data_IF_840204340322
#
_entry.id   IF_840204340322
#
_cell.length_a   1.000
_cell.length_b   1.000
_cell.length_c   1.000
_cell.angle_alpha   90.00
_cell.angle_beta   90.00
_cell.angle_gamma   90.00
#
_symmetry.space_group_name_H-M   'P 1'
#
loop_
_entity.id
_entity.type
_entity.pdbx_description
1 polymer ?
#
# COMPACT_ATOMS: atom_id res chain seq x y z
N UNK A 1 -1.28 -19.14 -14.84
CA UNK A 1 -1.67 -18.45 -14.02
C UNK A 1 -2.99 -17.16 -14.45
N UNK A 2 -4.22 -17.24 -13.63
CA UNK A 2 -5.20 -15.98 -14.46
C UNK A 2 -4.43 -14.94 -13.79
N UNK A 3 -4.76 -13.67 -14.73
CA UNK A 3 -4.39 -12.51 -14.10
C UNK A 3 -5.45 -11.81 -14.19
N UNK A 4 -5.62 -11.88 -12.77
CA UNK A 4 -6.76 -11.11 -12.65
C UNK A 4 -6.11 -9.55 -12.19
N UNK A 5 -6.67 -8.63 -12.42
CA UNK A 5 -5.89 -7.18 -12.62
C UNK A 5 -5.83 -6.84 -11.41
N UNK A 6 -5.71 -5.68 -11.19
CA UNK A 6 -5.32 -4.50 -9.86
C UNK A 6 -7.22 -5.50 -8.91
N UNK A 7 -7.49 -5.68 -8.53
CA UNK A 7 -7.89 -5.91 -7.53
C UNK A 7 -9.07 -4.74 -6.98
N UNK A 8 -9.75 -4.23 -7.58
CA UNK A 8 -10.70 -3.56 -7.87
C UNK A 8 -12.48 -4.00 -8.12
N UNK A 9 -13.16 -2.94 -8.55
CA UNK A 9 -14.45 -3.64 -8.80
C UNK A 9 -14.45 -3.54 -10.65
N UNK A 10 -14.35 -5.16 -10.98
CA UNK A 10 -14.19 -5.61 -12.09
C UNK A 10 -15.27 -5.77 -12.98
N UNK A 11 -16.54 -5.81 -11.88
CA UNK A 11 -17.84 -5.66 -12.46
C UNK A 11 -18.34 -5.18 -12.02
N UNK A 12 -19.63 -4.35 -12.26
CA UNK A 12 -20.88 -3.62 -11.64
C UNK A 12 -21.58 -4.03 -10.81
N UNK A 13 -21.82 -3.91 -9.31
CA UNK A 13 -22.81 -4.39 -8.56
C UNK A 13 -22.06 -5.62 -8.24
N UNK A 14 -21.17 -5.53 -7.87
CA UNK A 14 -20.27 -6.41 -6.84
C UNK A 14 -20.12 -6.99 -5.71
N UNK A 15 -19.85 -7.47 -4.61
CA UNK A 15 -19.56 -7.59 -3.46
C UNK A 15 -18.25 -7.62 -2.85
N UNK A 16 -17.89 -7.18 -2.32
CA UNK A 16 -16.30 -6.78 -1.67
C UNK A 16 -16.10 -8.64 -1.03
N UNK A 17 -14.72 -9.40 -1.71
CA UNK A 17 -14.08 -10.51 -1.84
C UNK A 17 -12.51 -10.27 -0.94
N UNK A 18 -12.21 -10.58 0.15
CA UNK A 18 -10.93 -10.50 0.62
C UNK A 18 -9.76 -11.50 0.11
N UNK A 19 -8.72 -10.82 -0.22
CA UNK A 19 -7.45 -10.56 -0.99
C UNK A 19 -6.90 -12.27 0.06
N UNK A 20 -6.46 -12.94 -0.43
CA UNK A 20 -6.47 -14.26 -0.45
C UNK A 20 -5.17 -13.92 1.26
N UNK A 21 -5.36 -14.40 2.42
CA UNK A 21 -4.35 -14.17 3.44
C UNK A 21 -2.68 -14.57 3.23
N UNK A 22 -2.48 -15.61 2.32
CA UNK A 22 -0.93 -16.21 2.24
C UNK A 22 -0.64 -15.35 0.88
N UNK A 23 -1.28 -14.65 -0.35
CA UNK A 23 -1.25 -13.88 -0.48
C UNK A 23 -0.98 -12.29 -0.08
N UNK A 24 -1.19 -12.08 0.88
CA UNK A 24 -1.30 -10.51 1.49
C UNK A 24 0.20 -10.55 2.26
N UNK A 25 0.31 -11.92 3.06
CA UNK A 25 1.21 -12.13 3.57
C UNK A 25 2.68 -12.00 3.20
N UNK A 26 2.82 -12.34 1.78
CA UNK A 26 3.55 -12.83 1.04
C UNK A 26 4.33 -10.90 0.55
N UNK A 27 3.32 -10.05 0.11
CA UNK A 27 3.05 -8.97 -0.16
C UNK A 27 4.28 -8.28 0.91
N UNK A 28 3.44 -8.47 2.12
CA UNK A 28 4.00 -7.57 3.45
C UNK A 28 5.30 -8.29 3.75
N UNK A 29 5.87 -9.25 3.59
CA UNK A 29 7.18 -9.76 3.75
C UNK A 29 7.89 -9.07 2.67
N UNK A 30 7.70 -8.93 1.41
CA UNK A 30 8.31 -8.83 0.41
C UNK A 30 8.55 -7.37 -0.12
N UNK A 31 7.80 -6.50 0.84
CA UNK A 31 7.87 -5.17 0.71
C UNK A 31 8.42 -4.84 2.13
N UNK A 32 8.31 -4.96 3.08
CA UNK A 32 8.77 -5.30 4.20
C UNK A 32 10.82 -5.41 4.62
N UNK A 33 11.14 -6.29 3.32
CA UNK A 33 12.41 -6.35 3.05
C UNK A 33 13.06 -5.57 2.53
N UNK A 34 12.59 -4.57 1.68
CA UNK A 34 12.96 -3.82 0.69
C UNK A 34 12.61 -2.52 1.14
N UNK A 35 11.65 -2.49 1.85
CA UNK A 35 11.45 -0.91 2.56
C UNK A 35 12.99 -1.11 3.86
N UNK A 36 13.02 -2.33 4.78
CA UNK A 36 14.61 -1.99 5.54
C UNK A 36 15.64 -2.06 4.60
N UNK A 37 16.01 -2.02 3.48
CA UNK A 37 16.69 -2.03 2.78
C UNK A 37 17.03 -0.29 2.05
N UNK A 38 15.82 0.23 1.71
CA UNK A 38 15.75 1.43 0.52
C UNK A 38 15.05 2.56 1.37
N UNK A 39 14.15 2.56 2.81
CA UNK A 39 13.82 3.57 3.14
C UNK A 39 14.69 3.99 4.60
N UNK A 40 15.20 4.98 4.67
CA UNK A 40 15.77 5.57 5.72
C UNK A 40 14.89 5.40 6.98
N UNK A 41 15.33 5.14 8.26
CA UNK A 41 15.17 4.48 9.72
C UNK A 41 13.72 5.58 10.33
N UNK A 42 13.47 6.99 9.42
CA UNK A 42 12.93 7.47 10.21
C UNK A 42 11.99 8.29 8.68
N UNK A 43 11.97 7.69 7.86
CA UNK A 43 11.65 7.90 6.47
C UNK A 43 9.67 7.42 6.38
N UNK A 44 9.28 8.51 6.75
CA UNK A 44 7.59 8.22 6.47
C UNK A 44 6.87 7.47 8.03
N UNK A 45 5.59 7.67 8.07
CA UNK A 45 5.15 7.36 9.28
C UNK A 45 3.59 6.85 9.63
N UNK A 46 3.80 5.56 9.76
CA UNK A 46 2.82 4.24 9.37
C UNK A 46 1.19 4.70 9.89
N UNK A 47 1.36 5.39 10.60
CA UNK A 47 0.15 5.98 11.46
C UNK A 47 -0.30 7.28 11.02
N UNK A 48 0.10 8.06 10.24
CA UNK A 48 0.17 9.11 9.78
C UNK A 48 -1.69 9.05 9.28
N UNK A 49 -2.37 10.31 9.93
CA UNK A 49 -3.77 10.33 9.64
C UNK A 49 -3.90 11.53 9.64
N UNK A 50 -4.71 12.54 8.56
CA UNK A 50 -4.74 13.82 8.81
C UNK A 50 -6.05 14.14 7.92
N UNK A 51 -6.99 12.91 7.58
CA UNK A 51 -8.72 13.01 7.02
C UNK A 51 -9.29 13.45 8.72
N UNK A 52 -11.06 13.21 8.77
CA UNK A 52 -11.31 12.99 10.21
C UNK A 52 -12.14 12.02 9.97
N UNK A 53 -12.46 11.60 11.20
CA UNK A 53 -13.01 10.33 11.58
C UNK A 53 -14.31 9.53 10.72
N UNK A 54 -15.22 11.09 10.24
CA UNK A 54 -16.33 10.50 9.47
C UNK A 54 -16.27 9.98 8.36
N UNK A 55 -15.16 10.81 7.32
CA UNK A 55 -14.80 10.57 6.17
C UNK A 55 -14.07 8.60 6.11
N UNK A 56 -13.10 8.48 7.26
CA UNK A 56 -12.97 6.98 7.49
C UNK A 56 -13.59 5.81 8.02
N UNK A 57 -14.67 6.23 8.60
CA UNK A 57 -15.51 5.62 8.77
C UNK A 57 -16.77 4.69 7.29
N UNK A 58 -16.79 5.63 6.71
CA UNK A 58 -17.36 5.68 5.50
C UNK A 58 -16.70 4.54 4.76
N UNK A 59 -15.20 4.49 4.75
CA UNK A 59 -14.22 4.14 3.77
C UNK A 59 -14.60 2.67 3.90
N UNK A 60 -14.43 2.09 5.22
CA UNK A 60 -15.35 0.60 5.54
C UNK A 60 -16.34 -0.01 4.74
N UNK A 61 -17.37 0.96 3.87
CA UNK A 61 -18.70 0.70 3.33
C UNK A 61 -17.79 -0.67 2.22
N UNK A 62 -16.25 -0.02 1.37
CA UNK A 62 -16.14 -0.38 0.46
C UNK A 62 -15.64 -1.50 0.78
N UNK A 63 -15.68 -2.67 2.08
CA UNK A 63 -15.58 -4.02 2.59
C UNK A 63 -16.60 -5.14 2.68
N UNK A 64 -17.94 -4.57 2.53
CA UNK A 64 -19.10 -4.82 2.55
C UNK A 64 -19.51 -5.42 1.48
N UNK A 65 -20.76 -4.96 0.96
CA UNK A 65 -21.86 -5.23 -0.13
C UNK A 65 -22.06 -4.34 -1.08
N UNK A 66 -22.11 -4.60 -2.03
CA UNK A 66 -22.20 -3.99 -3.29
C UNK A 66 -22.84 -2.81 -3.76
N UNK A 67 -23.94 -2.91 -2.31
CA UNK A 67 -24.57 -1.86 -2.32
C UNK A 67 -24.52 -0.31 -1.87
N UNK A 68 -23.41 -0.89 -0.71
CA UNK A 68 -22.36 0.35 0.11
C UNK A 68 -21.37 1.16 -0.68
N UNK A 69 -21.14 0.06 -1.74
CA UNK A 69 -19.31 1.06 -2.25
C UNK A 69 -19.93 1.71 -3.74
N UNK A 70 -20.39 2.85 -3.31
CA UNK A 70 -20.51 4.50 -3.98
C UNK A 70 -19.35 5.04 -4.42
N UNK A 71 -19.68 5.90 -5.34
CA UNK A 71 -19.00 7.13 -5.79
C UNK A 71 -18.15 8.01 -4.20
N UNK A 72 -19.13 7.92 -3.74
CA UNK A 72 -18.89 8.87 -1.83
C UNK A 72 -17.37 8.11 -1.14
N UNK A 73 -17.81 7.25 -0.94
CA UNK A 73 -16.96 6.22 -0.62
C UNK A 73 -16.11 6.08 -0.76
N UNK A 74 -14.99 6.16 -2.27
CA UNK A 74 -14.35 5.75 -3.20
C UNK A 74 -13.74 7.19 -3.27
N UNK A 75 -14.49 8.28 -3.09
CA UNK A 75 -14.16 9.76 -2.85
C UNK A 75 -12.94 9.73 -1.31
N UNK A 76 -14.06 9.21 -0.91
CA UNK A 76 -13.44 9.33 0.95
C UNK A 76 -12.04 8.09 0.91
N UNK A 77 -11.99 7.18 0.36
CA UNK A 77 -10.94 6.30 0.22
C UNK A 77 -9.74 7.36 -0.36
N UNK A 78 -10.10 7.86 -1.64
CA UNK A 78 -9.23 8.70 -2.52
C UNK A 78 -8.11 10.07 -1.34
N UNK A 79 -9.49 10.43 -0.83
CA UNK A 79 -9.11 11.23 0.15
C UNK A 79 -8.00 11.34 1.18
N UNK A 80 -8.38 9.75 1.73
CA UNK A 80 -7.52 9.15 2.86
C UNK A 80 -6.32 9.04 2.50
N UNK A 81 -6.25 8.10 0.61
CA UNK A 81 -5.05 7.97 0.07
C UNK A 81 -4.12 9.53 -0.10
N UNK A 82 -4.51 10.61 -0.86
CA UNK A 82 -4.28 11.35 -1.11
C UNK A 82 -3.60 12.24 -0.18
N UNK A 83 -3.85 12.33 1.39
CA UNK A 83 -2.95 13.14 2.18
C UNK A 83 -1.84 12.51 2.80
N UNK A 84 -1.81 11.22 2.54
CA UNK A 84 -0.74 10.84 3.03
C UNK A 84 0.54 10.53 2.01
N UNK A 85 1.84 10.45 2.46
CA UNK A 85 2.94 10.06 1.27
C UNK A 85 3.30 9.11 1.10
N UNK A 86 3.64 7.92 -0.23
CA UNK A 86 3.86 6.28 -0.15
C UNK A 86 4.47 5.67 0.78
N UNK A 87 5.66 6.86 1.20
CA UNK A 87 6.48 6.41 2.55
C UNK A 87 6.06 5.75 3.37
N UNK A 88 4.40 6.62 4.03
CA UNK A 88 3.56 6.60 5.14
C UNK A 88 3.15 5.23 4.70
N UNK A 89 2.67 4.89 3.96
CA UNK A 89 1.76 3.83 3.29
C UNK A 89 2.70 2.52 3.25
N UNK A 90 3.99 2.47 2.77
CA UNK A 90 5.13 1.43 2.52
C UNK A 90 5.41 1.04 4.35
N UNK A 91 5.25 2.33 4.78
CA UNK A 91 5.93 1.77 6.34
C UNK A 91 4.59 1.18 7.14
N UNK A 92 3.17 1.95 6.83
CA UNK A 92 2.12 1.03 7.58
C UNK A 92 2.05 -0.23 6.52
N UNK A 93 2.38 -0.50 5.56
CA UNK A 93 2.65 -2.22 5.25
C UNK A 93 3.91 -2.99 5.82
N UNK A 94 5.33 -2.31 5.71
CA UNK A 94 6.07 -3.14 6.68
C UNK A 94 5.75 -3.44 8.08
N UNK A 95 5.04 -2.64 8.57
CA UNK A 95 4.80 -2.65 10.08
C UNK A 95 3.55 -3.76 10.37
N UNK A 96 2.96 -4.05 9.41
CA UNK A 96 1.19 -4.85 9.60
C UNK A 96 2.12 -6.29 10.08
N UNK A 97 1.03 -7.34 11.02
CA UNK A 97 1.46 -8.62 10.95
C UNK A 97 1.01 -9.43 10.32
N UNK A 98 1.14 -10.48 10.14
CA UNK A 98 0.71 -11.55 9.11
C UNK A 98 -0.91 -11.80 9.87
N UNK A 99 -1.55 -12.06 8.98
CA UNK A 99 -2.84 -12.35 8.75
C UNK A 99 -2.76 -13.48 8.75
N UNK A 100 -3.62 -14.51 9.45
CA UNK A 100 -3.56 -16.20 9.82
C UNK A 100 -4.46 -16.52 8.89
N UNK A 101 -5.63 -15.81 8.43
CA UNK A 101 -6.85 -16.37 7.68
C UNK A 101 -8.06 -15.07 7.14
N UNK A 102 -8.68 -15.04 6.59
CA UNK A 102 -9.65 -14.27 5.94
C UNK A 102 -11.44 -14.42 7.12
N UNK A 103 -11.12 -14.82 7.95
CA UNK A 103 -12.24 -15.03 8.86
C UNK A 103 -12.69 -14.01 9.75
N UNK A 104 -11.65 -13.05 9.63
CA UNK A 104 -11.88 -11.52 10.36
C UNK A 104 -12.47 -10.14 9.58
N UNK A 105 -14.09 -9.47 9.84
CA UNK A 105 -14.53 -8.25 9.64
C UNK A 105 -13.45 -7.45 9.50
N UNK A 106 -13.93 -6.33 9.03
CA UNK A 106 -13.41 -5.23 8.91
C UNK A 106 -13.54 -4.54 10.38
N UNK A 107 -14.34 -4.20 11.36
CA UNK A 107 -14.30 -4.32 12.59
C UNK A 107 -13.28 -4.74 13.76
N UNK A 108 -12.56 -5.84 13.46
CA UNK A 108 -11.33 -6.45 14.28
C UNK A 108 -9.91 -6.46 13.46
N UNK A 109 -10.15 -5.33 12.22
CA UNK A 109 -8.50 -4.59 11.70
C UNK A 109 -7.65 -3.86 12.16
N UNK A 110 -6.89 -4.00 12.15
CA UNK A 110 -5.80 -3.57 13.25
C UNK A 110 -4.76 -3.27 12.46
N UNK A 111 -4.05 -3.23 11.11
CA UNK A 111 -3.13 -3.33 10.38
C UNK A 111 -3.88 -2.99 8.70
N UNK A 112 -2.99 -2.80 8.23
CA UNK A 112 -3.18 -2.93 6.70
C UNK A 112 -3.31 -4.26 6.26
N UNK A 113 -2.29 -5.37 6.84
CA UNK A 113 -2.85 -6.74 6.30
C UNK A 113 -3.96 -7.42 6.52
N UNK A 114 -4.18 -7.08 7.66
CA UNK A 114 -5.63 -7.45 8.18
C UNK A 114 -7.27 -6.51 7.84
N UNK A 115 -7.06 -5.23 7.33
CA UNK A 115 -7.89 -4.71 5.72
C UNK A 115 -8.03 -5.43 4.69
N UNK A 116 -6.83 -5.81 4.32
CA UNK A 116 -6.39 -6.29 3.08
C UNK A 116 -7.67 -7.81 3.12
N UNK A 117 -6.89 -8.65 4.14
CA UNK A 117 -7.67 -10.01 4.44
C UNK A 117 -9.16 -10.44 4.60
N UNK A 118 -9.60 -8.58 5.33
CA UNK A 118 -10.76 -9.02 5.97
C UNK A 118 -12.45 -9.48 5.26
N UNK A 119 -13.00 -10.34 5.63
CA UNK A 119 -14.15 -10.89 5.36
C UNK A 119 -14.77 -9.51 4.91
N UNK A 120 -16.39 -9.52 3.87
CA UNK A 120 -17.23 -9.29 3.46
C UNK A 120 -17.88 -10.06 5.02
N UNK A 121 -18.65 -8.93 5.82
CA UNK A 121 -19.81 -9.37 6.67
C UNK A 121 -20.84 -8.43 6.66
N UNK A 122 -22.51 -8.66 6.30
CA UNK A 122 -23.24 -7.52 6.19
C UNK A 122 -23.23 -6.78 7.83
N UNK A 123 -23.12 -5.62 7.45
CA UNK A 123 -23.46 -4.55 8.50
C UNK A 123 -22.41 -4.28 9.48
N UNK A 124 -20.68 -4.54 8.93
CA UNK A 124 -19.98 -4.16 9.36
C UNK A 124 -18.69 -3.78 8.50
N UNK A 125 -18.99 -2.33 8.74
CA UNK A 125 -17.99 -1.52 7.70
C UNK A 125 -17.19 -0.29 8.86
N UNK A 126 -17.24 -0.32 10.08
CA UNK A 126 -16.56 0.75 10.92
C UNK A 126 -15.06 -0.15 10.93
N UNK A 127 -13.78 0.78 10.51
CA UNK A 127 -12.91 0.62 10.48
C UNK A 127 -12.31 1.14 11.90
N UNK A 128 -11.49 1.12 13.16
CA UNK A 128 -11.63 0.89 14.23
C UNK A 128 -10.59 1.59 14.50
N UNK A 129 -10.26 2.42 15.34
CA UNK A 129 -9.16 3.21 15.78
C UNK A 129 -8.19 3.10 15.87
N UNK A 130 -7.32 1.54 15.83
CA UNK A 130 -5.99 0.96 15.57
C UNK A 130 -5.87 0.91 14.11
N UNK A 131 -6.84 0.90 13.09
CA UNK A 131 -6.80 0.89 11.90
C UNK A 131 -7.59 2.12 11.08
N UNK A 132 -7.52 2.47 11.99
CA UNK A 132 -8.03 4.08 11.24
C UNK A 132 -7.20 5.31 11.10
N UNK A 133 -6.32 5.10 10.46
CA UNK A 133 -5.32 5.67 10.21
C UNK A 133 -5.13 6.02 8.35
N UNK A 134 -5.23 6.83 7.86
CA UNK A 134 -4.86 7.26 6.81
C UNK A 134 -3.93 6.18 5.52
N UNK A 135 -2.65 6.33 6.80
CA UNK A 135 -1.88 5.29 6.22
C UNK A 135 -2.42 4.09 5.52
N UNK A 136 -2.60 3.38 7.16
CA UNK A 136 -2.85 2.19 7.22
C UNK A 136 -4.01 1.90 6.08
N UNK A 137 -5.11 2.72 6.47
CA UNK A 137 -6.43 2.43 5.60
C UNK A 137 -5.74 2.01 3.64
N UNK A 138 -5.08 3.36 3.34
CA UNK A 138 -3.93 3.39 1.84
C UNK A 138 -3.40 2.00 1.70
N UNK A 139 -2.70 1.70 2.65
CA UNK A 139 -1.85 0.33 2.95
C UNK A 139 -3.09 -0.68 2.75
N UNK A 140 -3.68 -1.25 3.65
CA UNK A 140 -4.84 -1.76 3.23
C UNK A 140 -5.26 -2.13 2.26
N UNK A 141 -6.02 -0.75 1.60
CA UNK A 141 -6.43 -0.67 -0.31
C UNK A 141 -5.84 -1.35 -1.35
N UNK A 142 -4.44 -0.79 -0.89
CA UNK A 142 -2.97 -1.34 -1.59
C UNK A 142 -2.73 -2.64 -2.07
N UNK A 143 -2.64 -3.26 -0.75
CA UNK A 143 -2.64 -4.74 -0.36
C UNK A 143 -3.64 -5.44 -0.88
N UNK A 144 -4.86 -5.32 -0.52
CA UNK A 144 -5.98 -6.00 -1.53
C UNK A 144 -6.48 -5.85 -2.64
N UNK A 145 -6.02 -4.60 -3.69
CA UNK A 145 -5.97 -4.68 -4.60
C UNK A 145 -4.25 -5.01 -5.37
N UNK A 146 -3.55 -5.52 -4.66
CA UNK A 146 -2.29 -6.37 -5.02
C UNK A 146 -2.62 -7.74 -4.94
N UNK A 147 -3.28 -8.23 -3.78
CA UNK A 147 -3.97 -9.30 -3.24
C UNK A 147 -4.42 -10.20 -4.11
N UNK A 148 -4.25 -11.45 -4.24
CA UNK A 148 -5.39 -12.44 -5.20
C UNK A 148 -6.01 -12.73 -4.37
N UNK A 149 -7.83 -12.21 -5.62
CA UNK A 149 -8.91 -12.85 -5.24
C UNK A 149 -9.54 -11.54 -4.22
N UNK A 150 -8.22 -10.49 -4.30
CA UNK A 150 -9.22 -9.17 -3.32
C UNK A 150 -9.66 -8.33 -4.54
N UNK A 151 -11.00 -7.72 -4.30
CA UNK A 151 -11.77 -7.00 -4.53
C UNK A 151 -12.82 -6.35 -3.68
N UNK A 152 -12.96 -4.83 -3.99
CA UNK A 152 -14.23 -4.05 -3.34
C UNK A 152 -15.59 -4.12 -3.75
N UNK A 153 -16.26 -3.62 -2.77
CA UNK A 153 -17.80 -3.47 -3.31
C UNK A 153 -17.87 -2.36 -4.11
N UNK A 154 -18.95 -2.69 -5.39
CA UNK A 154 -19.16 -1.17 -5.81
C UNK A 154 -20.76 -1.61 -5.96
N UNK A 155 -21.80 -0.44 -6.38
CA UNK A 155 -22.49 -0.02 -6.62
C UNK A 155 -23.27 -0.54 -7.96
N UNK A 156 -24.32 -1.28 -8.84
CA UNK A 156 -24.29 -1.99 -9.79
C UNK A 156 -24.63 -0.39 -11.05
N UNK A 157 -23.70 0.34 -10.73
CA UNK A 157 -23.68 1.58 -11.91
C UNK A 157 -21.68 1.40 -12.34
N UNK A 158 -21.60 1.90 -13.62
CA UNK A 158 -20.72 2.32 -13.72
C UNK A 158 -19.57 3.17 -13.30
N UNK A 159 -20.42 4.52 -12.69
CA UNK A 159 -19.87 5.68 -11.86
C UNK A 159 -18.85 5.29 -10.85
N UNK A 160 -19.86 4.64 -10.10
CA UNK A 160 -19.30 3.96 -8.61
C UNK A 160 -18.10 2.83 -8.59
N UNK A 161 -18.02 1.67 -9.73
CA UNK A 161 -16.77 0.71 -10.10
C UNK A 161 -15.89 1.44 -10.54
N UNK A 162 -15.87 2.84 -11.52
CA UNK A 162 -14.81 3.62 -11.99
C UNK A 162 -14.16 4.38 -10.63
N UNK A 163 -15.06 4.87 -9.91
CA UNK A 163 -14.12 5.50 -8.78
C UNK A 163 -13.81 4.57 -7.75
N UNK A 164 -14.30 3.48 -7.38
CA UNK A 164 -13.12 2.39 -7.08
C UNK A 164 -12.31 1.83 -7.61
N UNK A 165 -12.42 1.55 -8.60
CA UNK A 165 -10.83 1.61 -9.99
C UNK A 165 -9.68 2.36 -8.95
N UNK A 166 -10.58 3.74 -9.82
CA UNK A 166 -9.75 4.81 -9.36
C UNK A 166 -8.98 5.40 -7.80
N UNK A 167 -9.87 4.77 -7.30
CA UNK A 167 -8.92 4.65 -6.01
C UNK A 167 -7.81 3.83 -5.42
N UNK A 168 -8.53 2.40 -5.81
CA UNK A 168 -7.66 1.24 -5.95
C UNK A 168 -6.37 1.53 -6.83
N UNK A 169 -6.95 2.16 -7.84
CA UNK A 169 -5.30 2.05 -8.49
C UNK A 169 -4.61 3.39 -8.10
N UNK A 170 -4.95 4.08 -7.42
CA UNK A 170 -4.28 5.20 -6.92
C UNK A 170 -3.44 4.97 -5.89
N UNK A 171 -3.91 4.08 -4.87
CA UNK A 171 -3.17 3.85 -3.74
C UNK A 171 -2.01 2.56 -4.28
N UNK A 172 -2.38 1.40 -5.13
CA UNK A 172 -1.29 0.93 -5.77
C UNK A 172 0.04 2.03 -6.50
N UNK A 173 -0.37 2.45 -7.40
CA UNK A 173 0.37 3.43 -7.69
C UNK A 173 1.45 4.27 -7.09
N UNK A 174 1.02 4.91 -5.74
CA UNK A 174 1.31 5.19 -5.19
C UNK A 174 2.87 4.56 -4.30
N UNK A 175 2.00 3.11 -3.77
CA UNK A 175 2.25 2.37 -3.49
C UNK A 175 4.10 2.03 -4.31
N UNK A 176 3.76 1.69 -5.16
CA UNK A 176 4.82 1.26 -6.31
C UNK A 176 5.64 2.21 -6.77
N UNK A 177 5.11 3.48 -6.97
CA UNK A 177 5.72 4.56 -7.55
C UNK A 177 6.83 4.86 -6.37
N UNK A 178 6.29 5.19 -5.30
CA UNK A 178 7.79 5.46 -4.19
C UNK A 178 8.70 4.49 -3.91
N UNK A 179 7.73 2.68 -4.02
CA UNK A 179 9.03 1.77 -3.96
C UNK A 179 10.34 1.68 -5.14
N UNK A 180 9.77 2.36 -5.95
CA UNK A 180 10.69 2.01 -7.47
C UNK A 180 11.62 3.40 -7.40
N UNK A 181 10.97 4.54 -6.58
CA UNK A 181 12.33 6.07 -6.31
C UNK A 181 13.45 5.51 -5.32
N UNK A 182 12.45 5.23 -4.09
CA UNK A 182 13.42 4.22 -3.09
C UNK A 182 14.50 3.66 -3.44
N UNK A 183 14.19 2.37 -4.42
CA UNK A 183 15.08 1.36 -4.84
C UNK A 183 16.16 2.36 -5.38
N UNK A 184 15.79 3.61 -6.46
CA UNK A 184 16.84 3.86 -7.40
C UNK A 184 17.33 4.87 -6.50
N UNK A 185 17.17 5.40 -5.47
CA UNK A 185 17.85 6.37 -4.84
C UNK A 185 18.69 5.47 -4.05
N UNK A 186 18.83 4.52 -3.73
CA UNK A 186 19.71 3.82 -3.09
C UNK A 186 20.26 2.74 -3.25
N UNK A 187 20.20 2.60 -4.70
CA UNK A 187 21.11 2.73 -5.71
C UNK A 187 21.96 3.46 -6.00
N UNK A 188 21.32 4.48 -6.66
CA UNK A 188 22.60 6.01 -6.88
C UNK A 188 23.54 6.13 -5.86
N UNK A 189 22.95 6.31 -4.34
CA UNK A 189 23.79 6.03 -3.58
C UNK A 189 25.23 5.18 -3.24
N UNK A 190 24.75 4.26 -3.58
CA UNK A 190 26.00 2.83 -3.77
C UNK A 190 26.91 3.12 -4.87
N UNK A 191 26.10 3.90 -6.19
CA UNK A 191 27.13 3.82 -7.32
C UNK A 191 28.24 5.43 -7.10
N UNK A 192 27.64 6.25 -6.40
CA UNK A 192 28.16 7.43 -5.55
C UNK A 192 29.33 7.26 -5.46
N UNK A 193 29.06 6.31 -4.30
CA UNK A 193 29.97 5.53 -3.29
C UNK A 193 31.51 4.91 -4.23
N UNK A 194 30.97 3.95 -4.93
CA UNK A 194 32.12 3.15 -5.74
C UNK A 194 32.80 3.80 -6.69
N UNK A 195 31.78 5.50 -7.18
CA UNK A 195 32.48 6.43 -7.85
C UNK A 195 33.60 7.08 -7.34
N UNK A 196 33.41 7.42 -6.04
CA UNK A 196 34.84 7.97 -5.32
C UNK A 196 35.51 7.34 -5.07
N UNK A 197 35.64 6.10 -4.45
CA UNK A 197 36.86 5.23 -4.71
C UNK A 197 37.61 5.21 -5.54
N UNK A 198 36.90 4.81 -6.76
CA UNK A 198 37.48 4.38 -7.92
C UNK A 198 38.38 6.09 -8.40
N UNK A 199 37.77 7.07 -8.06
CA UNK A 199 38.38 8.22 -8.69
C UNK A 199 39.62 8.67 -7.25
N UNK A 200 39.42 8.36 -6.36
CA UNK A 200 40.54 7.86 -5.42
C UNK A 200 41.38 7.42 -5.42
N UNK A 201 41.62 5.99 -6.47
CA UNK A 201 42.22 4.90 -7.05
C UNK A 201 43.26 5.83 -7.84
N UNK A 202 42.24 6.66 -8.98
CA UNK A 202 43.02 6.97 -9.91
C UNK A 202 44.07 8.10 -9.56
N UNK A 203 43.57 8.76 -8.29
CA UNK A 203 44.58 9.48 -7.88
C UNK A 203 45.91 9.55 -7.06
N UNK A 204 45.78 7.89 -6.47
CA UNK A 204 47.00 7.24 -5.96
C UNK A 204 47.50 6.98 -7.15
N UNK A 205 47.31 6.02 -8.09
CA UNK A 205 48.23 5.46 -8.92
C UNK A 205 49.23 6.91 -9.91
N UNK A 206 48.59 7.69 -10.35
CA UNK A 206 49.12 8.98 -10.84
C UNK A 206 50.24 9.42 -10.08
N UNK A 207 49.57 9.55 -8.31
CA UNK A 207 50.87 9.89 -7.59
C UNK A 207 51.87 9.28 -7.36
N UNK A 208 51.72 8.09 -7.41
CA UNK A 208 53.35 6.84 -7.56
C UNK A 208 54.11 6.92 -8.67
N UNK A 209 53.09 7.00 -10.01
CA UNK A 209 53.92 7.42 -10.87
C UNK A 209 55.14 8.79 -11.00
N UNK A 210 54.44 9.57 -10.43
CA UNK A 210 55.31 11.31 -10.01
C UNK A 210 56.33 11.24 -9.08
N UNK A 211 56.66 10.34 -8.68
CA UNK A 211 57.33 9.98 -6.95
C UNK A 211 58.70 9.76 -7.68
N UNK A 212 58.64 8.74 -9.18
CA UNK A 212 59.85 7.52 -9.23
C UNK A 212 59.98 8.34 -10.53
N UNK A 213 59.88 9.34 -11.37
CA UNK A 213 60.59 10.04 -12.24
C UNK A 213 61.43 11.13 -11.50
#
# INVERSE_FOLDING_TARGET
MGVDAIGGAPTVGQDASPADATSVNALVKGIKEIVGVVLKKDEGNPEATKTKDDQQKTIGNLFEKKESGTDAEAAAASASIGVVSGADILQAIAKSSETADNNKNIEEATDSASIAAAKKEDNKKEIKDNAKKDAIIAGGIALRGMGKKGKFAAKGEDKAANAVNGAVASAVNKVLSTLIVAIRNRVDEGLKEINKVLGEIKQGEGSVVKINE
#
